data_IF_280165092775
#
_entry.id   IF_280165092775
#
_cell.length_a   1.000
_cell.length_b   1.000
_cell.length_c   1.000
_cell.angle_alpha   90.00
_cell.angle_beta   90.00
_cell.angle_gamma   90.00
#
_symmetry.space_group_name_H-M   'P 1'
#
loop_
_entity.id
_entity.type
_entity.pdbx_description
1 polymer ?
#
# COMPACT_ATOMS: atom_id res chain seq x y z
N UNK A 1 -14.10 -1.01 8.75
CA UNK A 1 -14.36 -0.52 10.27
C UNK A 1 -13.44 -1.79 11.36
N UNK A 2 -13.67 -2.11 12.13
CA UNK A 2 -12.91 -3.21 13.14
C UNK A 2 -12.91 -4.58 12.69
N UNK A 3 -14.37 -4.58 12.68
CA UNK A 3 -14.95 -6.13 12.49
C UNK A 3 -14.50 -6.10 11.02
N UNK A 4 -14.16 -5.67 10.04
CA UNK A 4 -13.68 -6.00 8.50
C UNK A 4 -12.27 -6.03 9.19
N UNK A 5 -11.61 -5.65 9.78
CA UNK A 5 -10.23 -5.85 9.89
C UNK A 5 -9.91 -7.05 10.51
N UNK A 6 -10.57 -7.20 11.45
CA UNK A 6 -10.64 -8.64 12.40
C UNK A 6 -10.71 -9.77 11.50
N UNK A 7 -11.73 -9.41 10.52
CA UNK A 7 -12.36 -11.17 9.57
C UNK A 7 -10.67 -11.13 8.81
N UNK A 8 -9.87 -9.87 8.12
CA UNK A 8 -8.94 -9.94 7.41
C UNK A 8 -7.26 -10.84 8.14
N UNK A 9 -7.32 -9.92 9.42
CA UNK A 9 -6.66 -10.30 10.15
C UNK A 9 -6.26 -11.91 10.69
N UNK A 10 -7.72 -12.53 10.92
CA UNK A 10 -7.73 -14.03 11.17
C UNK A 10 -6.59 -14.96 9.77
N UNK A 11 -7.23 -14.46 8.79
CA UNK A 11 -6.55 -14.77 7.73
C UNK A 11 -5.44 -14.87 7.18
N UNK A 12 -4.67 -14.30 7.56
CA UNK A 12 -3.38 -14.33 7.63
C UNK A 12 -2.24 -15.42 8.18
N UNK A 13 -1.71 -15.91 7.44
CA UNK A 13 -1.04 -16.98 7.68
C UNK A 13 -0.11 -16.91 8.53
N UNK A 14 0.28 -17.92 9.50
CA UNK A 14 1.82 -17.74 10.66
C UNK A 14 2.63 -17.23 9.62
N UNK A 15 3.69 -15.82 9.99
CA UNK A 15 5.04 -15.55 9.12
C UNK A 15 4.27 -14.50 8.13
N UNK A 16 3.25 -14.51 7.97
CA UNK A 16 2.44 -13.68 6.95
C UNK A 16 3.05 -11.98 7.17
N UNK A 17 2.60 -11.27 6.30
CA UNK A 17 2.42 -10.19 6.25
C UNK A 17 1.04 -9.49 6.23
N UNK A 18 0.72 -8.36 7.44
CA UNK A 18 -0.63 -7.66 6.84
C UNK A 18 -0.37 -5.88 6.71
N UNK A 19 -0.68 -6.06 6.06
CA UNK A 19 -0.82 -4.05 5.82
C UNK A 19 -2.00 -3.20 6.11
N UNK A 20 -2.53 -2.64 6.85
CA UNK A 20 -3.10 -1.84 6.95
C UNK A 20 -3.42 -0.29 7.45
N UNK A 21 -4.12 0.61 6.90
CA UNK A 21 -4.34 1.78 6.73
C UNK A 21 -4.56 2.34 8.17
N UNK A 22 -4.24 3.15 8.93
CA UNK A 22 -4.16 3.65 9.90
C UNK A 22 -5.74 4.94 9.77
N UNK A 23 -5.90 5.28 9.35
CA UNK A 23 -6.96 5.67 8.87
C UNK A 23 -8.18 5.62 9.62
N UNK A 24 -8.73 6.01 10.92
CA UNK A 24 -9.91 5.27 10.88
C UNK A 24 -9.65 3.91 12.12
N UNK A 25 -8.96 3.72 12.21
CA UNK A 25 -8.25 2.39 12.66
C UNK A 25 -8.47 2.47 14.28
N UNK A 26 -9.27 2.25 15.09
CA UNK A 26 -9.17 2.01 16.28
C UNK A 26 -8.64 0.98 17.22
N UNK A 27 -8.46 -0.16 16.30
CA UNK A 27 -8.09 -1.50 17.43
C UNK A 27 -7.03 -1.80 16.10
N UNK A 28 -6.04 -1.53 16.63
CA UNK A 28 -4.86 -2.35 15.70
C UNK A 28 -4.34 -3.97 15.79
N UNK A 29 -4.27 -4.34 14.89
CA UNK A 29 -3.65 -5.56 14.91
C UNK A 29 -2.86 -5.99 16.07
N UNK A 30 -3.22 -7.30 16.46
CA UNK A 30 -2.83 -7.73 17.58
C UNK A 30 -2.01 -9.39 17.51
N UNK A 31 -1.82 -9.73 16.68
CA UNK A 31 -1.10 -10.68 16.08
C UNK A 31 0.33 -10.85 15.79
N UNK A 32 0.73 -11.84 16.88
CA UNK A 32 2.92 -11.36 17.19
C UNK A 32 2.83 -13.11 16.22
N UNK A 33 2.41 -13.65 15.47
CA UNK A 33 2.92 -14.65 14.17
C UNK A 33 2.98 -13.98 12.90
N UNK A 34 2.87 -12.54 13.08
CA UNK A 34 2.90 -12.00 11.96
C UNK A 34 4.01 -11.20 11.71
N UNK A 35 3.96 -10.08 10.73
CA UNK A 35 4.55 -8.93 10.33
C UNK A 35 3.41 -7.87 9.99
N UNK A 36 3.35 -6.92 10.93
CA UNK A 36 2.25 -5.73 10.91
C UNK A 36 2.83 -4.84 9.82
N UNK A 37 2.30 -3.93 9.23
CA UNK A 37 2.84 -2.87 8.76
C UNK A 37 1.90 -1.96 8.37
N UNK A 38 1.93 -0.69 8.73
CA UNK A 38 0.64 0.55 8.29
C UNK A 38 1.12 1.51 7.77
N UNK A 39 0.62 1.96 6.98
CA UNK A 39 0.42 3.17 5.89
C UNK A 39 -0.64 3.69 5.83
N UNK A 40 -0.38 5.26 5.94
CA UNK A 40 -1.30 5.96 6.29
C UNK A 40 -2.08 7.00 4.41
N UNK A 41 -2.25 5.61 3.64
CA UNK A 41 -2.42 5.63 1.85
C UNK A 41 -3.51 6.87 1.95
N UNK A 42 -4.89 6.61 2.85
CA UNK A 42 -5.74 7.52 2.69
C UNK A 42 -5.75 9.60 3.04
N UNK A 43 -4.32 9.45 3.89
CA UNK A 43 -4.16 10.46 4.32
C UNK A 43 -3.25 10.77 3.24
N UNK A 44 -2.30 10.18 2.43
CA UNK A 44 -1.42 10.56 1.30
C UNK A 44 -1.95 11.04 0.30
N UNK A 45 -3.15 10.05 0.08
CA UNK A 45 -3.76 10.53 -1.08
C UNK A 45 -4.51 11.68 -1.21
N UNK A 46 -5.00 12.21 0.16
CA UNK A 46 -6.05 13.36 0.41
C UNK A 46 -4.54 14.64 0.15
N UNK A 47 -3.59 14.37 0.49
CA UNK A 47 -2.32 15.58 0.18
C UNK A 47 -1.90 15.60 -1.25
N UNK A 48 -1.84 14.38 -1.86
CA UNK A 48 -1.61 14.58 -3.38
C UNK A 48 -2.77 14.82 -3.99
N UNK A 49 -3.87 15.34 -3.57
CA UNK A 49 -5.22 15.98 -4.06
C UNK A 49 -5.59 14.33 -4.96
N UNK A 50 -5.53 13.49 -4.76
CA UNK A 50 -5.93 12.60 -5.79
C UNK A 50 -6.10 10.97 -5.40
N UNK A 51 -7.79 11.10 -4.83
CA UNK A 51 -8.11 9.91 -3.66
C UNK A 51 -7.69 8.88 -4.95
N UNK A 52 -7.79 8.74 -6.26
CA UNK A 52 -7.84 7.81 -6.97
C UNK A 52 -6.33 7.02 -7.36
N UNK A 53 -5.20 7.44 -6.59
CA UNK A 53 -4.00 6.57 -6.15
C UNK A 53 -3.73 6.27 -5.15
N UNK A 54 -4.49 5.96 -4.61
CA UNK A 54 -4.13 5.22 -3.27
C UNK A 54 -4.04 3.88 -3.04
N UNK A 55 -4.65 3.11 -4.00
CA UNK A 55 -4.06 2.10 -4.69
C UNK A 55 -2.74 2.14 -5.03
N UNK A 56 -1.49 3.15 -5.19
CA UNK A 56 -0.66 3.01 -6.15
C UNK A 56 0.24 3.30 -4.80
N UNK A 57 0.11 4.04 -3.86
CA UNK A 57 0.35 3.92 -2.78
C UNK A 57 0.85 2.86 -1.73
N UNK A 58 -0.36 1.85 -1.56
CA UNK A 58 -0.36 0.79 -1.06
C UNK A 58 0.37 -0.50 -1.49
N UNK A 59 0.41 -0.31 -3.36
CA UNK A 59 1.31 -0.78 -3.85
C UNK A 59 2.77 -0.43 -3.35
N UNK A 60 3.00 0.83 -3.59
CA UNK A 60 4.35 0.91 -3.08
C UNK A 60 4.96 0.41 -1.43
N UNK A 61 3.89 0.59 -0.58
CA UNK A 61 4.29 0.31 0.22
C UNK A 61 4.31 -1.42 0.25
N UNK A 62 3.92 -2.07 -0.11
CA UNK A 62 4.05 -3.30 -0.67
C UNK A 62 5.55 -3.46 -1.27
N UNK A 63 5.91 -3.25 -1.90
CA UNK A 63 7.26 -3.08 -2.75
C UNK A 63 7.60 -2.82 -1.94
N UNK A 64 8.04 -2.39 -1.03
CA UNK A 64 9.13 -1.72 -0.05
C UNK A 64 9.42 -2.84 0.69
N UNK A 65 8.33 -3.70 1.31
CA UNK A 65 8.61 -4.83 2.18
C UNK A 65 8.57 -5.87 2.00
N UNK A 66 8.05 -6.23 -0.04
CA UNK A 66 7.95 -7.48 -0.55
C UNK A 66 8.86 -7.01 -1.90
N UNK A 67 10.27 -6.95 -2.48
CA UNK A 67 10.01 -6.57 -3.29
C UNK A 67 9.83 -7.29 -4.25
N UNK A 68 9.23 -7.36 -4.95
CA UNK A 68 9.33 -8.56 -6.15
C UNK A 68 9.31 -8.09 -7.78
N UNK A 69 9.03 -6.66 -7.57
CA UNK A 69 9.25 -5.88 -8.90
C UNK A 69 9.78 -4.90 -8.68
N UNK A 70 10.86 -4.29 -9.39
CA UNK A 70 11.42 -2.82 -9.16
C UNK A 70 10.39 -1.69 -9.58
N UNK A 71 10.58 -0.94 -9.26
CA UNK A 71 10.22 0.42 -9.68
C UNK A 71 10.51 0.79 -11.15
N UNK A 72 11.21 0.67 -11.46
CA UNK A 72 11.94 0.79 -13.09
C UNK A 72 10.63 -0.31 -13.92
N UNK A 73 10.49 -2.02 -13.69
CA UNK A 73 9.97 -2.85 -14.21
C UNK A 73 8.82 -2.12 -13.87
N UNK A 74 8.25 -2.19 -12.70
CA UNK A 74 6.81 -1.43 -12.73
C UNK A 74 6.24 -0.08 -13.98
N UNK A 75 7.11 0.29 -13.73
CA UNK A 75 6.72 1.70 -14.70
C UNK A 75 6.78 0.85 -16.42
N UNK A 76 7.96 0.54 -16.70
CA UNK A 76 7.41 -0.53 -18.14
C UNK A 76 6.62 -1.07 -18.22
N UNK A 77 5.87 -1.76 -16.95
CA UNK A 77 4.59 -3.01 -16.79
C UNK A 77 3.64 -1.49 -17.47
N UNK A 78 3.02 -0.73 -16.45
CA UNK A 78 2.51 0.59 -16.92
C UNK A 78 2.17 1.21 -18.30
N UNK A 79 3.45 1.26 -18.94
CA UNK A 79 3.27 1.85 -20.13
C UNK A 79 2.68 0.77 -21.06
N UNK A 80 3.31 -0.67 -20.52
CA UNK A 80 2.69 -1.85 -21.58
C UNK A 80 0.94 -2.07 -21.43
N UNK A 81 0.26 -2.29 -20.36
CA UNK A 81 -0.38 -2.18 -19.89
C UNK A 81 -1.57 -1.74 -20.08
N UNK A 82 -1.22 -0.10 -19.63
CA UNK A 82 -2.38 0.94 -20.57
C UNK A 82 -2.53 1.61 -21.39
N UNK A 83 -3.95 1.36 -21.74
CA UNK A 83 -3.89 2.67 -23.10
C UNK A 83 -3.07 4.19 -23.10
N UNK A 84 -2.47 3.75 -24.61
CA UNK A 84 -1.85 4.99 -24.54
C UNK A 84 -2.58 6.72 -24.26
N UNK A 85 -3.57 6.78 -23.90
CA UNK A 85 -4.53 7.74 -23.42
C UNK A 85 -4.07 7.82 -21.86
N UNK A 86 -3.53 7.10 -21.58
CA UNK A 86 -3.85 6.98 -19.66
C UNK A 86 -2.04 7.00 -19.41
N UNK A 87 -1.45 6.65 -20.17
CA UNK A 87 0.31 7.01 -20.19
C UNK A 87 0.80 8.55 -19.39
N UNK A 88 -0.33 9.62 -19.52
CA UNK A 88 -0.14 11.30 -19.07
C UNK A 88 0.03 10.84 -17.24
N UNK A 89 -1.14 9.83 -17.14
CA UNK A 89 -0.96 9.60 -15.79
C UNK A 89 0.04 8.59 -15.06
N UNK A 90 0.93 7.87 -15.78
CA UNK A 90 1.98 7.18 -15.38
C UNK A 90 2.75 7.87 -14.22
N UNK A 91 3.30 9.29 -14.60
CA UNK A 91 4.57 10.00 -13.56
C UNK A 91 3.53 10.06 -12.33
N UNK A 92 2.32 10.32 -12.27
CA UNK A 92 1.58 10.50 -10.76
C UNK A 92 1.47 9.25 -10.31
N UNK A 93 1.47 8.35 -10.77
CA UNK A 93 1.53 6.83 -10.18
C UNK A 93 2.33 6.65 -9.89
N UNK A 94 3.53 6.55 -10.57
CA UNK A 94 4.80 6.30 -10.05
C UNK A 94 5.21 7.28 -8.31
N UNK A 95 4.63 8.04 -8.76
CA UNK A 95 4.71 9.45 -7.32
C UNK A 95 4.54 8.79 -6.56
N UNK A 96 3.26 8.07 -6.58
CA UNK A 96 2.05 7.70 -5.06
C UNK A 96 2.59 6.51 -4.98
N UNK A 97 3.38 5.16 -5.67
CA UNK A 97 4.47 4.45 -5.51
C UNK A 97 5.51 5.06 -4.70
N UNK A 98 6.33 5.68 -5.14
CA UNK A 98 7.39 6.08 -4.38
C UNK A 98 6.79 6.84 -2.72
N UNK A 99 5.96 7.78 -2.83
CA UNK A 99 5.49 7.81 -1.52
C UNK A 99 5.13 6.83 -0.34
N UNK A 100 4.40 5.80 -1.29
CA UNK A 100 3.84 4.60 -0.27
C UNK A 100 5.31 3.89 0.23
N UNK A 101 6.32 3.78 -0.63
CA UNK A 101 7.32 3.48 0.01
C UNK A 101 7.99 4.00 0.91
N UNK A 102 7.78 5.64 1.17
CA UNK A 102 8.68 6.31 1.78
C UNK A 102 7.51 6.74 3.23
N UNK A 103 6.30 6.10 3.25
CA UNK A 103 5.44 6.25 4.59
C UNK A 103 4.82 4.98 5.00
N UNK A 104 5.40 4.13 4.65
CA UNK A 104 4.86 2.44 5.03
C UNK A 104 5.48 2.17 6.82
N UNK A 105 5.23 2.04 7.76
CA UNK A 105 6.44 1.64 9.08
C UNK A 105 5.80 0.62 9.49
N UNK A 106 6.57 -0.24 9.72
CA UNK A 106 6.97 -1.77 10.41
C UNK A 106 5.80 -1.84 11.95
N UNK A 107 5.21 -2.06 12.52
CA UNK A 107 4.61 -1.89 13.71
C UNK A 107 4.94 -2.85 14.66
N UNK A 108 5.55 -2.25 15.80
CA UNK A 108 5.85 -3.35 16.93
C UNK A 108 4.60 -3.99 17.60
N UNK A 109 4.37 -5.23 18.25
CA UNK A 109 2.78 -6.00 18.58
C UNK A 109 4.01 -6.46 20.16
#
# INVERSE_FOLDING_TARGET
GDVYKRQFESKVKPGGILIYDGNGIINPPTRKDITVYQIDATDKAAEMKNSKVFNMIVLGGLLKVCPVVSTEGLNKALFKSLPERHHKLIPLNMEAVSEGMKIIEKKEI
#
